data_IF_964328693227
#
_entry.id   IF_964328693227
#
_cell.length_a   1.000
_cell.length_b   1.000
_cell.length_c   1.000
_cell.angle_alpha   90.00
_cell.angle_beta   90.00
_cell.angle_gamma   90.00
#
_symmetry.space_group_name_H-M   'P 1'
#
loop_
_entity.id
_entity.type
_entity.pdbx_description
1 polymer ?
#
# COMPACT_ATOMS: atom_id res chain seq x y z
N UNK A 1 -12.67 26.28 -42.21
CA UNK A 1 -11.19 26.06 -41.73
C UNK A 1 -11.27 26.19 -40.40
N UNK A 2 -11.78 26.68 -39.69
CA UNK A 2 -11.93 27.43 -37.95
C UNK A 2 -12.02 26.25 -37.34
N UNK A 3 -12.52 25.37 -37.42
CA UNK A 3 -13.21 24.14 -36.85
C UNK A 3 -11.99 22.70 -36.57
N UNK A 4 -11.47 22.84 -37.86
CA UNK A 4 -9.99 21.69 -37.88
C UNK A 4 -9.11 21.88 -36.91
N UNK A 5 -8.93 23.69 -36.85
CA UNK A 5 -7.80 23.69 -35.92
C UNK A 5 -8.17 23.84 -34.15
N UNK A 6 -9.28 24.04 -34.38
CA UNK A 6 -10.03 23.30 -32.97
C UNK A 6 -9.80 22.00 -32.49
N UNK A 7 -10.28 21.24 -33.41
CA UNK A 7 -9.95 19.66 -33.32
C UNK A 7 -8.71 19.19 -32.78
N UNK A 8 -7.71 19.65 -33.77
CA UNK A 8 -6.66 19.43 -34.03
C UNK A 8 -5.68 20.08 -32.68
N UNK A 9 -6.01 21.15 -32.13
CA UNK A 9 -5.18 21.56 -30.77
C UNK A 9 -6.21 20.83 -29.95
N UNK A 10 -7.50 20.54 -29.42
CA UNK A 10 -8.01 19.53 -28.44
C UNK A 10 -7.44 18.12 -28.49
N UNK A 11 -7.18 17.42 -29.23
CA UNK A 11 -6.45 16.24 -29.78
C UNK A 11 -4.95 16.60 -29.27
N UNK A 12 -4.11 17.43 -29.47
CA UNK A 12 -3.19 17.77 -29.43
C UNK A 12 -2.78 17.98 -27.51
N UNK A 13 -4.01 18.85 -26.74
CA UNK A 13 -3.95 18.83 -25.60
C UNK A 13 -4.14 17.34 -24.63
N UNK A 14 -5.46 16.55 -25.32
CA UNK A 14 -6.01 15.37 -24.75
C UNK A 14 -4.60 14.66 -24.77
N UNK A 15 -3.64 14.81 -25.70
CA UNK A 15 -2.55 13.53 -26.18
C UNK A 15 -1.18 14.18 -24.86
N UNK A 16 -0.70 15.54 -24.83
CA UNK A 16 0.10 16.16 -23.89
C UNK A 16 -0.43 15.55 -22.23
N UNK A 17 -1.83 16.05 -21.57
CA UNK A 17 -2.46 15.58 -20.64
C UNK A 17 -2.47 13.14 -20.90
N UNK A 18 -2.85 12.45 -21.20
CA UNK A 18 -2.19 11.49 -21.74
C UNK A 18 -0.76 11.05 -21.21
N UNK A 19 0.11 11.71 -21.97
CA UNK A 19 1.50 11.68 -21.72
C UNK A 19 2.12 11.97 -20.67
N UNK A 20 1.54 13.15 -19.82
CA UNK A 20 1.83 13.07 -18.70
C UNK A 20 0.96 12.23 -17.43
N UNK A 21 -0.10 11.94 -17.49
CA UNK A 21 -0.46 10.99 -16.95
C UNK A 21 0.23 9.53 -16.61
N UNK A 22 0.51 9.20 -18.26
CA UNK A 22 1.51 7.93 -18.10
C UNK A 22 3.00 8.21 -17.67
N UNK A 23 3.46 9.42 -17.67
CA UNK A 23 4.85 9.54 -17.22
C UNK A 23 4.75 10.10 -15.56
N UNK A 24 3.26 10.65 -14.92
CA UNK A 24 3.32 10.93 -13.47
C UNK A 24 3.00 9.20 -12.81
N UNK A 25 2.23 8.13 -13.45
CA UNK A 25 2.10 6.62 -12.81
C UNK A 25 3.39 6.03 -13.15
N UNK A 26 4.33 6.34 -14.58
CA UNK A 26 5.60 6.05 -14.24
C UNK A 26 6.46 6.07 -12.83
N UNK A 27 5.92 7.37 -12.53
CA UNK A 27 7.12 8.10 -11.24
C UNK A 27 6.52 7.69 -9.92
N UNK A 28 5.06 7.11 -9.53
CA UNK A 28 4.55 6.54 -9.15
C UNK A 28 4.76 5.13 -8.53
N UNK A 29 4.97 4.47 -9.67
CA UNK A 29 5.27 3.25 -9.81
C UNK A 29 7.28 2.70 -9.15
N UNK A 30 7.83 4.26 -9.71
CA UNK A 30 9.27 3.95 -9.65
C UNK A 30 8.88 4.22 -8.31
N UNK A 31 8.92 4.87 -7.50
CA UNK A 31 8.86 5.61 -5.97
C UNK A 31 8.27 4.24 -5.40
N UNK A 32 7.42 3.31 -5.62
CA UNK A 32 7.08 2.05 -5.01
C UNK A 32 7.55 0.94 -5.23
N UNK A 33 8.60 1.43 -6.45
CA UNK A 33 9.59 0.18 -6.85
C UNK A 33 10.99 0.25 -6.11
N UNK A 34 11.23 1.65 -5.70
CA UNK A 34 12.14 1.62 -4.45
C UNK A 34 12.00 1.33 -3.96
N UNK A 35 10.73 1.36 -2.93
CA UNK A 35 10.15 1.04 -1.73
C UNK A 35 9.89 -0.48 -2.11
N UNK A 36 9.68 -0.80 -2.72
CA UNK A 36 10.10 -2.16 -3.34
C UNK A 36 10.61 -3.42 -3.43
N UNK A 37 12.25 -2.43 -3.34
CA UNK A 37 13.12 -3.31 -3.64
C UNK A 37 13.86 -3.35 -2.54
N UNK A 38 13.16 -3.47 -1.52
CA UNK A 38 13.84 -3.41 -0.05
C UNK A 38 13.53 -4.95 0.56
N UNK A 39 14.71 -5.10 1.16
CA UNK A 39 15.35 -6.71 1.48
C UNK A 39 13.89 -7.00 2.77
N UNK A 40 13.54 -8.19 2.90
CA UNK A 40 12.08 -8.79 3.37
C UNK A 40 12.39 -8.59 5.03
N UNK A 41 13.37 -8.44 5.41
CA UNK A 41 13.26 -7.48 7.29
C UNK A 41 12.46 -6.05 6.97
N UNK A 42 12.96 -5.20 6.18
CA UNK A 42 12.66 -3.81 5.83
C UNK A 42 10.94 -3.84 5.39
N UNK A 43 10.95 -4.76 4.31
CA UNK A 43 9.18 -4.57 4.07
C UNK A 43 8.66 -5.34 5.29
N UNK A 44 8.74 -5.55 6.17
CA UNK A 44 8.32 -6.39 7.68
C UNK A 44 7.90 -4.87 8.47
N UNK A 45 9.21 -4.18 8.36
CA UNK A 45 9.02 -3.01 8.65
C UNK A 45 8.53 -2.09 8.84
N UNK A 46 8.34 -1.74 7.39
CA UNK A 46 7.73 -0.70 7.24
C UNK A 46 5.90 -1.18 7.38
N UNK A 47 5.58 -2.21 6.91
CA UNK A 47 4.24 -2.44 7.09
C UNK A 47 3.87 -2.09 8.59
N UNK A 48 4.60 -2.54 9.52
CA UNK A 48 4.73 -2.57 11.11
C UNK A 48 4.13 -1.23 11.26
N UNK A 49 5.32 -0.08 10.84
CA UNK A 49 5.74 1.22 11.09
C UNK A 49 4.23 1.92 10.81
N UNK A 50 3.98 1.47 9.78
CA UNK A 50 2.50 2.26 8.76
C UNK A 50 1.71 1.50 9.64
N UNK A 51 1.46 0.68 9.92
CA UNK A 51 0.10 0.08 10.78
C UNK A 51 -0.24 0.97 12.33
N UNK A 52 1.27 1.36 12.88
CA UNK A 52 1.39 2.04 14.16
C UNK A 52 1.02 3.45 13.47
N UNK A 53 1.65 3.90 12.58
CA UNK A 53 0.98 5.72 11.80
C UNK A 53 -1.19 5.55 12.11
N UNK A 54 -1.49 4.74 11.37
CA UNK A 54 -2.46 4.51 10.82
C UNK A 54 -3.21 4.31 12.45
N UNK A 55 -3.00 3.57 13.57
CA UNK A 55 -3.61 3.65 14.53
C UNK A 55 -3.04 5.07 15.60
N UNK A 56 -2.41 5.86 15.08
CA UNK A 56 -2.31 7.20 15.45
C UNK A 56 -3.30 8.23 14.94
N UNK A 57 -3.64 8.15 13.47
CA UNK A 57 -4.31 8.56 12.57
C UNK A 57 -5.61 8.91 12.77
N UNK A 58 -6.15 7.39 13.36
CA UNK A 58 -7.94 7.64 13.15
C UNK A 58 -8.10 7.60 14.50
N UNK A 59 -9.50 8.11 14.73
CA UNK A 59 -10.17 8.53 15.73
C UNK A 59 -10.76 7.04 16.64
N UNK A 60 -11.59 6.44 15.69
CA UNK A 60 -12.12 4.91 16.19
C UNK A 60 -11.28 3.54 15.64
N UNK A 61 -10.96 2.46 16.62
CA UNK A 61 -10.85 1.21 16.39
C UNK A 61 -11.88 0.56 15.39
N UNK A 62 -13.06 0.93 14.90
CA UNK A 62 -13.49 0.58 13.58
C UNK A 62 -12.81 0.87 12.21
N UNK A 63 -12.73 2.54 12.62
CA UNK A 63 -11.40 3.17 11.37
C UNK A 63 -10.22 2.32 11.32
N UNK A 64 -9.74 1.99 12.43
CA UNK A 64 -8.26 1.43 12.45
C UNK A 64 -8.53 -0.01 11.83
N UNK A 65 -9.74 -0.76 12.07
CA UNK A 65 -9.92 -1.87 11.04
C UNK A 65 -10.18 -2.05 10.10
N UNK A 66 -10.59 -0.80 9.56
CA UNK A 66 -11.33 -0.73 8.15
C UNK A 66 -10.10 -0.49 7.15
N UNK A 67 -8.82 0.50 7.80
CA UNK A 67 -7.82 0.88 7.10
C UNK A 67 -6.95 -0.03 7.33
N UNK A 68 -6.70 -0.77 8.25
CA UNK A 68 -5.53 -1.61 8.59
C UNK A 68 -5.52 -3.12 7.57
N UNK A 69 -6.93 -3.33 6.97
CA UNK A 69 -7.49 -4.38 6.69
C UNK A 69 -6.97 -4.06 5.12
N UNK A 70 -7.52 -2.78 5.04
CA UNK A 70 -7.81 -2.50 3.22
C UNK A 70 -5.98 -2.21 3.15
N UNK A 71 -5.38 -1.66 4.12
CA UNK A 71 -3.53 -1.56 3.79
C UNK A 71 -3.32 -3.01 3.38
N UNK A 72 -3.17 -3.86 4.45
CA UNK A 72 -3.07 -5.67 4.36
C UNK A 72 -3.45 -5.78 3.24
N UNK A 73 -4.57 -5.67 2.71
CA UNK A 73 -5.25 -6.52 1.29
C UNK A 73 -4.26 -5.75 0.21
N UNK A 74 -4.15 -4.29 -0.41
CA UNK A 74 -3.20 -3.76 -0.73
C UNK A 74 -1.88 -4.00 -0.99
N UNK A 75 -1.04 -4.18 0.38
CA UNK A 75 0.08 -4.98 0.26
C UNK A 75 0.31 -6.62 -0.63
N UNK A 76 -1.01 -7.46 -0.06
CA UNK A 76 -1.15 -8.72 -0.21
C UNK A 76 -1.15 -8.70 -2.09
N UNK A 77 -1.86 -8.06 -2.69
CA UNK A 77 -2.31 -7.23 -3.97
C UNK A 77 -1.06 -6.82 -4.23
N UNK A 78 0.14 -6.10 -4.05
CA UNK A 78 1.43 -5.29 -4.82
C UNK A 78 2.35 -6.41 -4.68
N UNK A 79 2.69 -7.38 -4.30
CA UNK A 79 3.61 -8.26 -3.91
C UNK A 79 3.19 -9.65 -4.68
N UNK A 80 1.89 -10.14 -5.29
CA UNK A 80 1.47 -10.99 -5.76
C UNK A 80 2.36 -11.47 -7.29
N UNK A 81 2.54 -10.28 -7.92
CA UNK A 81 3.66 -10.82 -8.85
C UNK A 81 4.68 -10.42 -8.70
N UNK A 82 5.76 -10.73 -7.60
CA UNK A 82 6.84 -10.21 -7.16
C UNK A 82 7.33 -11.40 -6.54
N UNK A 83 7.59 -12.72 -6.66
CA UNK A 83 7.39 -13.99 -6.02
C UNK A 83 7.49 -14.21 -4.49
N UNK A 84 7.13 -12.84 -3.88
CA UNK A 84 7.13 -12.83 -2.55
C UNK A 84 5.11 -12.61 -2.04
N UNK A 85 5.07 -13.77 -0.74
CA UNK A 85 3.79 -13.89 -0.57
C UNK A 85 3.55 -13.55 0.56
N UNK A 86 2.72 -12.92 1.09
CA UNK A 86 2.49 -11.53 2.12
C UNK A 86 1.51 -12.65 2.57
N UNK A 87 1.51 -13.09 3.39
CA UNK A 87 -0.04 -13.52 4.03
C UNK A 87 0.14 -13.02 5.53
N UNK A 88 -1.41 -12.24 6.13
CA UNK A 88 -1.79 -11.54 7.49
C UNK A 88 -2.64 -12.30 7.89
N UNK A 89 -2.66 -12.56 9.48
CA UNK A 89 -4.09 -12.40 10.15
C UNK A 89 -4.44 -11.75 11.00
N UNK A 90 -5.51 -11.07 11.58
CA UNK A 90 -5.73 -9.87 12.52
C UNK A 90 -6.70 -10.71 13.05
N UNK A 91 -6.81 -10.08 14.30
CA UNK A 91 -7.79 -10.47 15.63
C UNK A 91 -7.86 -9.27 16.07
N UNK A 92 -8.95 -8.62 16.48
CA UNK A 92 -9.41 -7.47 17.75
C UNK A 92 -10.12 -8.05 18.32
N UNK A 93 -9.64 -7.84 19.47
CA UNK A 93 -10.04 -7.94 21.06
C UNK A 93 -10.78 -6.91 21.16
N UNK A 94 -12.17 -7.22 21.96
CA UNK A 94 -13.27 -6.00 22.56
C UNK A 94 -12.84 -4.54 23.08
N UNK A 95 -11.68 -4.58 23.74
CA UNK A 95 -10.87 -3.39 24.07
C UNK A 95 -10.06 -2.71 23.36
N UNK A 96 -10.23 -2.79 22.03
CA UNK A 96 -8.99 -2.10 21.07
C UNK A 96 -7.70 -2.64 21.09
N UNK A 97 -7.50 -3.89 21.63
CA UNK A 97 -6.27 -4.62 21.41
C UNK A 97 -6.09 -5.33 19.94
N UNK A 98 -5.60 -4.62 19.24
CA UNK A 98 -5.43 -5.15 17.83
C UNK A 98 -4.17 -6.24 17.91
N UNK A 99 -4.32 -7.64 17.67
CA UNK A 99 -3.38 -8.48 17.35
C UNK A 99 -3.30 -8.79 16.00
N UNK A 100 -1.69 -8.88 15.38
CA UNK A 100 -1.61 -8.85 13.96
C UNK A 100 -0.54 -10.16 14.26
N UNK A 101 -0.50 -11.07 12.79
CA UNK A 101 0.50 -11.87 12.94
C UNK A 101 0.68 -11.83 11.20
N UNK A 102 1.79 -11.36 10.87
CA UNK A 102 2.14 -11.21 9.51
C UNK A 102 3.57 -11.88 9.26
N UNK A 103 3.04 -13.02 8.00
CA UNK A 103 4.34 -13.41 7.87
C UNK A 103 4.45 -13.46 5.92
N UNK A 104 5.84 -12.84 5.73
CA UNK A 104 6.37 -12.79 4.40
C UNK A 104 7.33 -14.42 3.88
N UNK A 105 6.74 -14.41 2.95
CA UNK A 105 7.15 -15.66 2.29
C UNK A 105 7.57 -15.01 1.36
N UNK A 106 9.01 -15.54 1.17
CA UNK A 106 10.10 -15.78 0.07
C UNK A 106 10.71 -16.61 -0.15
N UNK A 107 11.07 -16.50 -1.87
CA UNK A 107 12.36 -17.61 -2.14
C UNK A 107 13.54 -17.62 -1.43
N UNK A 108 13.83 -16.46 -0.57
CA UNK A 108 15.21 -16.22 0.15
C UNK A 108 14.87 -16.54 1.77
N UNK A 109 14.09 -16.38 2.46
CA UNK A 109 13.64 -16.04 3.91
C UNK A 109 12.17 -16.01 4.01
N UNK A 110 11.74 -16.60 4.52
CA UNK A 110 10.33 -16.55 5.87
C UNK A 110 10.57 -15.63 6.59
N UNK A 111 9.58 -14.95 6.86
CA UNK A 111 9.70 -13.70 7.91
C UNK A 111 8.38 -13.44 8.38
N UNK A 112 8.41 -14.48 10.02
CA UNK A 112 6.60 -14.06 10.70
C UNK A 112 7.23 -13.05 11.83
N UNK A 113 6.26 -12.13 11.56
CA UNK A 113 6.21 -11.26 13.10
C UNK A 113 4.41 -11.60 13.10
N UNK A 114 4.15 -11.01 15.71
CA UNK A 114 3.38 -11.43 16.08
C UNK A 114 3.19 -10.51 16.80
N UNK A 115 2.26 -8.82 16.93
CA UNK A 115 2.41 -7.95 17.80
C UNK A 115 1.22 -7.61 17.84
N UNK A 116 1.33 -6.65 19.14
CA UNK A 116 -0.04 -6.01 19.56
C UNK A 116 0.25 -4.58 19.35
N UNK A 117 -1.31 -4.08 18.85
CA UNK A 117 -1.29 -2.52 18.52
C UNK A 117 -2.32 -2.39 19.50
N UNK A 118 -1.86 -1.79 20.43
CA UNK A 118 -3.10 -1.67 21.88
C UNK A 118 -3.52 -0.03 21.66
N UNK A 119 -4.71 0.67 21.77
CA UNK A 119 -5.17 2.04 21.89
C UNK A 119 -5.38 1.59 23.56
N UNK A 120 -4.35 3.12 24.17
CA UNK A 120 -4.93 3.60 25.43
C UNK A 120 -6.55 4.17 25.39
N UNK A 121 -7.14 3.78 25.82
CA UNK A 121 -8.76 4.04 26.24
C UNK A 121 -8.78 5.69 26.75
#
# INVERSE_FOLDING_TARGET
MKGQFFVLTTVVIVFILFSISLYLQQFSTMDLASYLSIEEPVLMSNIVGKLYELNKSVETCSEFRYFSKDFLETVKKSYRNKLIKVDYYFSMAPVCNNFFTITIYSPRINISNSFYINRAA
#
